data_IF_098446459602
#
_entry.id   IF_098446459602
#
_cell.length_a   1.000
_cell.length_b   1.000
_cell.length_c   1.000
_cell.angle_alpha   90.00
_cell.angle_beta   90.00
_cell.angle_gamma   90.00
#
_symmetry.space_group_name_H-M   'P 1'
#
loop_
_entity.id
_entity.type
_entity.pdbx_description
1 polymer ?
#
# COMPACT_ATOMS: atom_id res chain seq x y z
N UNK A 1 -8.34 7.91 15.57
CA UNK A 1 -8.25 6.66 15.18
C UNK A 1 -6.26 6.45 15.71
N UNK A 2 -5.37 5.34 16.23
CA UNK A 2 -4.45 4.86 16.89
C UNK A 2 -3.93 3.25 15.94
N UNK A 3 -3.01 3.70 15.29
CA UNK A 3 -2.26 2.33 14.80
C UNK A 3 -1.25 2.05 15.95
N UNK A 4 -1.18 1.00 16.20
CA UNK A 4 0.22 0.75 16.75
C UNK A 4 0.79 -0.36 16.93
N UNK A 5 2.04 -0.53 16.50
CA UNK A 5 2.95 -1.87 16.50
C UNK A 5 3.57 -1.88 17.82
N UNK A 6 3.73 -3.24 18.87
CA UNK A 6 4.18 -3.29 19.59
C UNK A 6 5.24 -4.51 19.98
N UNK A 7 6.39 -4.61 20.29
CA UNK A 7 7.63 -5.18 20.53
C UNK A 7 7.50 -6.54 19.39
N UNK A 8 6.91 -5.99 17.94
CA UNK A 8 7.22 -6.62 17.00
C UNK A 8 8.49 -6.92 16.28
N UNK A 9 8.34 -8.14 16.28
CA UNK A 9 9.69 -9.59 15.36
C UNK A 9 9.08 -10.16 13.87
N UNK A 10 10.11 -10.25 13.37
CA UNK A 10 10.08 -11.19 12.07
C UNK A 10 11.13 -11.47 11.57
N UNK A 11 11.03 -12.98 11.44
CA UNK A 11 12.66 -13.62 10.90
C UNK A 11 11.65 -13.88 9.45
N UNK A 12 12.69 -14.17 8.55
CA UNK A 12 12.28 -14.38 6.93
C UNK A 12 13.86 -15.04 6.37
N UNK A 13 13.88 -16.22 5.72
CA UNK A 13 14.66 -17.00 5.73
C UNK A 13 16.02 -16.75 6.62
N UNK A 14 15.54 -17.34 8.16
CA UNK A 14 16.73 -16.91 9.57
C UNK A 14 17.73 -15.55 9.13
N UNK A 15 17.16 -14.74 8.35
CA UNK A 15 17.20 -13.55 8.32
C UNK A 15 15.95 -12.19 9.37
N UNK A 16 16.09 -12.00 10.48
CA UNK A 16 15.91 -11.00 10.92
C UNK A 16 15.53 -9.67 10.12
N UNK A 17 14.37 -9.55 9.85
CA UNK A 17 13.46 -8.27 9.12
C UNK A 17 12.68 -6.99 10.02
N UNK A 18 12.10 -7.51 10.88
CA UNK A 18 11.79 -6.64 12.18
C UNK A 18 12.49 -7.26 13.62
N UNK A 19 12.96 -6.70 14.33
CA UNK A 19 13.72 -6.95 15.55
C UNK A 19 12.92 -5.80 16.99
N UNK A 20 12.14 -6.32 17.43
CA UNK A 20 11.38 -5.81 18.87
C UNK A 20 10.66 -4.18 18.46
N UNK A 21 10.43 -4.31 17.53
CA UNK A 21 9.78 -2.91 16.89
C UNK A 21 8.52 -2.29 17.50
N UNK A 22 8.43 -1.14 18.03
CA UNK A 22 7.60 -0.55 18.55
C UNK A 22 7.66 0.73 18.48
N UNK A 23 6.19 1.00 17.82
CA UNK A 23 5.80 2.48 17.16
C UNK A 23 4.00 2.80 17.15
N UNK A 24 3.81 4.18 17.51
CA UNK A 24 2.35 4.58 17.16
C UNK A 24 1.93 5.44 16.57
N UNK A 25 1.13 4.97 15.30
CA UNK A 25 0.79 6.49 14.55
C UNK A 25 -0.75 6.88 14.63
N UNK A 26 -0.97 7.89 14.94
CA UNK A 26 -2.24 9.12 15.12
C UNK A 26 -2.75 9.14 13.91
N UNK A 27 -4.14 9.28 13.94
CA UNK A 27 -4.72 9.94 12.40
C UNK A 27 -4.36 11.43 12.56
N UNK A 28 -4.50 11.58 11.01
CA UNK A 28 -4.31 13.28 10.94
C UNK A 28 -2.92 14.01 11.29
N UNK A 29 -2.36 12.70 10.80
CA UNK A 29 -0.52 13.22 10.99
C UNK A 29 -0.39 12.04 10.22
N UNK A 30 1.11 13.04 10.01
CA UNK A 30 1.80 11.86 8.08
C UNK A 30 3.22 11.71 9.15
N UNK A 31 3.32 10.60 8.97
CA UNK A 31 4.74 10.32 9.24
C UNK A 31 5.84 9.14 8.70
N UNK A 32 6.73 9.93 8.67
CA UNK A 32 8.18 9.45 7.73
C UNK A 32 9.17 8.46 8.50
N UNK A 33 9.12 7.36 7.95
CA UNK A 33 10.03 5.85 8.07
C UNK A 33 11.30 6.33 7.46
N UNK A 34 12.17 6.43 8.54
CA UNK A 34 13.48 6.98 7.51
C UNK A 34 14.61 6.00 7.90
N UNK A 35 15.73 5.38 7.43
CA UNK A 35 16.47 4.45 7.67
C UNK A 35 17.59 3.89 6.29
N UNK A 36 18.37 3.10 6.44
CA UNK A 36 19.09 3.00 5.07
C UNK A 36 18.25 1.66 4.43
N UNK A 37 18.93 1.24 3.02
CA UNK A 37 18.21 0.17 2.18
C UNK A 37 18.58 -1.05 3.11
N UNK A 38 17.71 -2.21 3.21
CA UNK A 38 17.15 -3.21 3.60
C UNK A 38 17.19 -3.10 5.06
N UNK A 39 16.38 -1.82 6.09
CA UNK A 39 16.68 -1.69 7.10
C UNK A 39 15.74 -2.28 8.03
N UNK A 40 14.28 -2.79 6.79
CA UNK A 40 12.97 -3.30 7.45
C UNK A 40 12.16 -2.27 6.76
N UNK A 41 12.38 -1.06 6.43
CA UNK A 41 11.33 -0.05 6.40
C UNK A 41 9.88 -0.78 5.34
N UNK A 42 10.57 -1.28 3.78
CA UNK A 42 8.62 -2.27 3.52
C UNK A 42 8.44 -3.58 4.55
N UNK A 43 9.12 -3.72 5.14
CA UNK A 43 8.62 -4.80 6.24
C UNK A 43 7.67 -4.54 7.58
N UNK A 44 8.10 -3.37 7.56
CA UNK A 44 6.99 -2.48 8.65
C UNK A 44 5.80 -1.96 8.27
N UNK A 45 5.95 -1.60 6.90
CA UNK A 45 4.68 -1.12 6.01
C UNK A 45 3.84 -2.75 5.63
N UNK A 46 4.32 -3.92 5.67
CA UNK A 46 3.59 -4.75 5.15
C UNK A 46 3.39 -5.34 6.57
N UNK A 47 3.69 -5.22 7.78
CA UNK A 47 3.51 -5.82 8.76
C UNK A 47 1.81 -4.97 9.49
N UNK A 48 2.45 -3.49 9.33
CA UNK A 48 1.23 -2.74 9.63
C UNK A 48 0.09 -3.06 8.88
N UNK A 49 0.04 -2.88 7.42
CA UNK A 49 -1.20 -3.25 6.51
C UNK A 49 -1.75 -4.72 7.09
N UNK A 50 -1.06 -5.55 7.36
CA UNK A 50 -1.52 -6.99 7.54
C UNK A 50 -1.05 -7.61 6.34
N UNK A 51 -0.18 -7.07 5.45
CA UNK A 51 0.04 -8.10 3.89
C UNK A 51 1.32 -8.86 4.97
N UNK A 52 2.06 -8.46 6.37
CA UNK A 52 2.55 -9.78 6.85
C UNK A 52 2.32 -10.36 7.92
N UNK A 53 1.89 -11.17 9.06
CA UNK A 53 2.12 -11.62 9.80
C UNK A 53 3.55 -11.46 11.00
N UNK A 54 3.58 -10.88 11.82
CA UNK A 54 4.68 -10.61 13.33
C UNK A 54 5.22 -12.40 13.64
N UNK A 55 5.68 -12.35 13.81
CA UNK A 55 6.54 -13.74 14.98
C UNK A 55 6.24 -13.45 16.15
N UNK A 56 6.32 -12.36 16.69
CA UNK A 56 6.17 -11.95 18.26
C UNK A 56 5.32 -10.57 17.74
N UNK A 57 4.95 -9.98 19.00
CA UNK A 57 4.51 -8.74 19.50
C UNK A 57 3.24 -8.73 18.83
N UNK A 58 2.68 -7.35 18.33
CA UNK A 58 1.54 -7.50 17.87
C UNK A 58 1.00 -5.99 17.12
N UNK A 59 0.41 -5.54 16.21
CA UNK A 59 -0.39 -4.80 15.22
C UNK A 59 -1.90 -4.54 15.82
N UNK A 60 -1.85 -3.32 16.30
CA UNK A 60 -3.21 -3.18 16.89
C UNK A 60 -4.16 -1.66 16.08
N UNK A 61 -5.51 -1.72 15.46
CA UNK A 61 -6.19 -0.19 15.27
C UNK A 61 -7.29 -0.33 16.22
N UNK A 62 -7.20 1.08 17.20
CA UNK A 62 -7.83 1.19 18.38
C UNK A 62 -8.20 -0.44 19.01
N UNK A 63 -6.78 -0.32 19.71
CA UNK A 63 -7.08 -1.50 20.68
C UNK A 63 -7.35 -3.02 20.07
N UNK A 64 -7.99 -3.24 18.97
CA UNK A 64 -8.41 -3.85 18.30
C UNK A 64 -6.76 -5.10 17.31
N UNK A 65 -7.12 -6.44 17.53
CA UNK A 65 -5.41 -6.64 17.16
C UNK A 65 -5.45 -7.42 15.34
N UNK A 66 -4.79 -7.38 14.54
CA UNK A 66 -4.37 -7.62 13.50
C UNK A 66 -4.18 -8.97 13.32
N UNK A 67 -5.00 -9.35 12.24
CA UNK A 67 -4.84 -10.94 12.50
C UNK A 67 -5.19 -11.92 13.37
N UNK A 68 -6.23 -11.26 14.02
CA UNK A 68 -6.90 -11.70 15.39
C UNK A 68 -8.49 -11.01 15.18
N UNK A 69 -8.54 -9.90 15.12
CA UNK A 69 -10.23 -8.88 14.64
C UNK A 69 -10.27 -8.58 13.98
N UNK A 70 -9.46 -8.48 12.72
CA UNK A 70 -9.45 -8.36 11.23
C UNK A 70 -8.27 -9.07 10.75
N UNK A 71 -7.98 -9.33 9.53
CA UNK A 71 -7.07 -9.53 8.57
C UNK A 71 -6.33 -8.52 7.90
N UNK A 72 -6.75 -7.22 7.97
CA UNK A 72 -6.22 -6.28 6.82
C UNK A 72 -6.70 -5.13 7.58
N UNK A 73 -6.11 -3.87 7.53
CA UNK A 73 -6.54 -2.62 8.02
C UNK A 73 -7.70 -2.14 7.01
N UNK A 74 -8.93 -1.83 7.99
CA UNK A 74 -9.86 -1.01 7.17
C UNK A 74 -9.78 -0.27 6.49
N UNK A 75 -9.83 0.34 5.44
CA UNK A 75 -9.80 1.18 4.43
C UNK A 75 -8.27 1.56 4.16
N UNK A 76 -7.69 0.94 4.45
CA UNK A 76 -5.86 0.92 3.57
C UNK A 76 -5.64 0.98 2.07
N UNK A 77 -5.40 2.58 1.91
CA UNK A 77 -4.18 2.27 0.57
C UNK A 77 -3.37 2.06 0.53
N UNK A 78 -2.54 1.22 0.38
CA UNK A 78 -0.97 1.12 0.36
C UNK A 78 -0.94 1.02 -1.22
N UNK A 79 0.78 1.61 -1.25
CA UNK A 79 1.44 1.63 -2.94
C UNK A 79 2.91 1.06 -2.40
N UNK A 80 3.02 -0.25 -2.81
CA UNK A 80 4.38 -0.90 -2.74
C UNK A 80 5.14 -0.81 -4.03
N UNK A 81 6.64 -0.68 -4.33
CA UNK A 81 8.04 -0.62 -5.19
C UNK A 81 7.15 -1.52 -6.33
N UNK A 82 6.04 -2.39 -6.33
CA UNK A 82 5.94 -3.10 -7.25
C UNK A 82 4.05 -2.78 -7.30
N UNK A 83 4.10 -2.27 -8.30
CA UNK A 83 2.40 -1.81 -7.94
C UNK A 83 1.00 -2.71 -8.83
N UNK A 84 1.91 -3.75 -9.73
CA UNK A 84 0.76 -5.01 -9.90
C UNK A 84 0.48 -4.43 -10.97
N UNK A 85 0.19 -3.44 -11.71
CA UNK A 85 -0.41 -2.60 -13.25
C UNK A 85 0.14 -3.78 -13.82
N UNK A 86 -0.83 -3.68 -14.62
CA UNK A 86 -0.63 -4.31 -16.21
C UNK A 86 0.01 -3.76 -17.64
N UNK A 87 1.42 -4.42 -17.74
CA UNK A 87 2.06 -3.26 -18.52
C UNK A 87 2.00 -3.00 -20.17
N UNK A 88 0.77 -3.64 -20.58
CA UNK A 88 -0.21 -3.76 -21.48
C UNK A 88 -0.85 -2.88 -21.65
N UNK A 89 -1.89 -2.87 -20.94
CA UNK A 89 -3.15 -1.90 -20.53
C UNK A 89 -2.63 -0.34 -20.65
N UNK A 90 -3.64 0.71 -20.47
CA UNK A 90 -3.49 1.88 -20.76
C UNK A 90 -4.07 1.99 -19.03
N UNK A 91 -4.07 3.21 -18.82
CA UNK A 91 -3.91 3.97 -17.53
C UNK A 91 -5.77 3.64 -16.81
N UNK A 92 -6.69 4.04 -17.82
CA UNK A 92 -8.35 3.68 -17.45
C UNK A 92 -8.47 1.80 -17.45
N UNK A 93 -7.54 0.96 -18.47
CA UNK A 93 -7.85 -0.02 -18.33
C UNK A 93 -7.25 -0.41 -16.96
N UNK A 94 -6.24 -0.44 -17.06
CA UNK A 94 -5.59 -1.02 -15.34
C UNK A 94 -6.76 -0.68 -13.78
N UNK A 95 -6.78 0.74 -13.77
CA UNK A 95 -7.60 1.05 -12.79
C UNK A 95 -9.10 0.27 -13.15
N UNK A 96 -9.47 0.33 -14.14
CA UNK A 96 -11.16 -0.82 -14.27
C UNK A 96 -10.69 -1.70 -13.92
N UNK A 97 -9.29 -2.53 -14.01
CA UNK A 97 -9.46 -3.76 -13.43
C UNK A 97 -9.44 -3.86 -12.54
N UNK A 98 -8.70 -3.39 -11.22
CA UNK A 98 -8.19 -3.46 -10.20
C UNK A 98 -9.74 -2.85 -9.57
N UNK A 99 -10.61 -1.73 -9.80
CA UNK A 99 -12.15 -1.86 -9.33
C UNK A 99 -12.80 -2.58 -9.80
N UNK A 100 -12.88 -3.11 -10.88
CA UNK A 100 -13.71 -4.63 -10.78
C UNK A 100 -13.28 -5.73 -10.17
N UNK A 101 -12.54 -5.94 -9.53
CA UNK A 101 -12.40 -6.93 -8.11
C UNK A 101 -13.39 -6.75 -7.20
N UNK A 102 -13.60 -5.95 -7.08
CA UNK A 102 -14.71 -5.24 -5.74
C UNK A 102 -16.05 -5.31 -6.08
N UNK A 103 -16.17 -4.18 -7.28
CA UNK A 103 -17.46 -3.26 -7.75
C UNK A 103 -17.53 -3.03 -9.29
N UNK A 104 -18.50 -3.66 -9.58
CA UNK A 104 -18.47 -2.84 -11.08
C UNK A 104 -17.65 -1.44 -10.97
N UNK A 105 -16.90 -1.30 -12.23
CA UNK A 105 -15.79 0.11 -12.72
C UNK A 105 -16.76 0.55 -12.64
N UNK A 106 -16.45 2.30 -12.72
CA UNK A 106 -17.15 3.66 -13.19
C UNK A 106 -15.86 4.24 -13.82
N UNK A 107 -16.17 4.51 -15.03
CA UNK A 107 -15.13 5.02 -16.15
C UNK A 107 -15.20 6.71 -15.37
N UNK A 108 -16.32 6.92 -14.96
CA UNK A 108 -16.15 8.65 -14.89
C UNK A 108 -15.34 8.76 -13.56
N UNK A 109 -15.59 8.19 -12.94
CA UNK A 109 -14.49 8.17 -11.13
C UNK A 109 -13.38 7.84 -11.39
N UNK A 110 -12.90 6.62 -12.29
CA UNK A 110 -11.73 6.54 -12.85
C UNK A 110 -10.83 6.89 -13.35
N UNK A 111 -11.52 8.36 -14.84
CA UNK A 111 -11.01 9.29 -15.18
C UNK A 111 -10.68 10.69 -14.44
N UNK A 112 -12.11 10.89 -13.33
CA UNK A 112 -11.85 11.82 -12.45
C UNK A 112 -10.13 11.69 -11.39
N UNK A 113 -9.80 10.34 -10.95
CA UNK A 113 -9.09 10.01 -10.28
C UNK A 113 -7.26 10.08 -10.68
N UNK A 114 -7.50 9.85 -12.24
CA UNK A 114 -6.32 9.43 -13.04
C UNK A 114 -5.67 11.62 -13.56
N UNK A 115 -6.38 12.24 -13.80
CA UNK A 115 -6.48 13.65 -13.87
C UNK A 115 -6.75 14.44 -12.89
N UNK A 116 -6.78 13.88 -11.78
CA UNK A 116 -5.98 14.48 -10.00
C UNK A 116 -4.68 14.17 -10.04
N UNK A 117 -4.17 13.09 -10.29
CA UNK A 117 -2.95 13.18 -10.32
C UNK A 117 -1.87 13.59 -11.66
N UNK A 118 -2.57 13.92 -11.98
CA UNK A 118 -1.85 15.32 -13.29
C UNK A 118 -1.70 14.37 -14.83
N UNK A 119 -2.50 13.34 -15.08
CA UNK A 119 -2.67 12.16 -15.98
C UNK A 119 -3.74 12.73 -17.16
N UNK A 120 -3.36 12.61 -17.83
CA UNK A 120 -4.11 12.69 -19.10
C UNK A 120 -5.26 10.96 -18.91
N UNK A 121 -6.45 11.23 -18.90
CA UNK A 121 -7.27 10.42 -18.73
C UNK A 121 -8.27 9.75 -20.24
N UNK A 122 -7.61 10.20 -21.55
CA UNK A 122 -7.58 9.77 -22.72
C UNK A 122 -6.54 9.10 -23.24
N UNK A 123 -5.75 9.36 -22.37
CA UNK A 123 -3.92 8.74 -22.85
C UNK A 123 -4.37 7.13 -23.06
N UNK A 124 -4.26 6.89 -24.31
CA UNK A 124 -4.57 5.11 -24.80
C UNK A 124 -2.80 4.29 -24.88
N UNK A 125 -1.92 5.19 -24.19
CA UNK A 125 -0.83 4.48 -24.86
C UNK A 125 -0.74 3.58 -23.23
N UNK A 126 0.04 1.97 -23.06
CA UNK A 126 -0.30 0.98 -22.65
C UNK A 126 1.05 1.95 -21.67
N UNK A 127 0.76 1.27 -20.10
CA UNK A 127 1.34 1.51 -19.21
C UNK A 127 2.87 1.64 -19.24
N UNK A 128 3.49 0.48 -19.64
CA UNK A 128 5.17 0.06 -20.09
C UNK A 128 5.44 1.50 -20.79
N UNK A 129 5.10 2.19 -21.79
CA UNK A 129 5.58 3.41 -22.09
C UNK A 129 5.46 4.59 -21.15
N UNK A 130 5.24 4.84 -20.37
CA UNK A 130 4.92 5.51 -19.16
C UNK A 130 6.26 5.89 -18.45
N UNK A 131 6.33 7.42 -18.33
CA UNK A 131 7.77 7.72 -17.76
C UNK A 131 7.27 7.21 -16.03
N UNK A 132 8.98 7.10 -15.97
CA UNK A 132 8.76 6.74 -14.53
C UNK A 132 7.97 7.51 -13.03
N UNK A 133 7.59 8.62 -13.54
CA UNK A 133 6.54 9.92 -12.45
C UNK A 133 5.61 9.20 -13.11
N UNK A 134 4.93 8.96 -14.44
CA UNK A 134 3.67 8.68 -14.94
C UNK A 134 3.87 7.27 -13.93
N UNK A 135 4.31 6.53 -14.08
CA UNK A 135 3.86 5.28 -13.57
C UNK A 135 3.27 5.66 -11.76
N UNK A 136 4.27 6.36 -11.26
CA UNK A 136 3.70 6.46 -10.01
C UNK A 136 3.04 7.23 -9.49
N UNK A 137 2.34 7.92 -10.31
CA UNK A 137 0.93 9.07 -10.20
C UNK A 137 0.04 7.78 -10.31
N UNK A 138 0.22 7.25 -11.14
CA UNK A 138 -1.11 6.32 -11.73
C UNK A 138 -1.13 4.87 -10.52
N UNK A 139 0.07 4.90 -10.09
CA UNK A 139 -0.29 3.78 -8.62
C UNK A 139 -0.77 4.96 -7.65
N UNK A 140 -0.45 5.77 -7.61
CA UNK A 140 -1.08 6.42 -6.39
C UNK A 140 -2.69 7.07 -6.89
N UNK A 141 -3.24 6.96 -8.05
CA UNK A 141 -4.48 7.39 -8.44
C UNK A 141 -5.46 5.71 -8.53
N UNK A 142 -4.77 4.70 -7.78
CA UNK A 142 -5.35 3.11 -7.35
C UNK A 142 -5.80 3.42 -5.67
#
# INVERSE_FOLDING_TARGET
MLLKIDKASKTIKKKKVLDDVSAEFKSGLIYAVVGRNGSGKTMLFRALSGLMKVDSGAVTLDGRRLHKDFEMLPGLGIMLENAGLYPDLSAVDNLSFLMGINKKPDIRIIKEYISRVGLDPDDKRPFRKYSLGMKHRLVFAQ
#
